data_IF_038149345846
#
_entry.id   IF_038149345846
#
_cell.length_a   1.000
_cell.length_b   1.000
_cell.length_c   1.000
_cell.angle_alpha   90.00
_cell.angle_beta   90.00
_cell.angle_gamma   90.00
#
_symmetry.space_group_name_H-M   'P 1'
#
loop_
_entity.id
_entity.type
_entity.pdbx_description
1 polymer ?
#
# COMPACT_ATOMS: atom_id res chain seq x y z
N UNK A 1 1.15 14.79 12.16
CA UNK A 1 0.83 13.64 12.16
C UNK A 1 1.65 12.51 13.15
N UNK A 2 0.77 11.84 14.09
CA UNK A 2 1.42 10.92 15.17
C UNK A 2 2.49 9.36 14.48
N UNK A 3 3.20 9.11 15.31
CA UNK A 3 4.52 8.39 14.78
C UNK A 3 3.73 7.27 14.31
N UNK A 4 4.60 7.14 12.86
CA UNK A 4 4.46 5.90 12.24
C UNK A 4 4.23 4.23 12.86
N UNK A 5 3.65 3.62 12.41
CA UNK A 5 4.02 2.18 13.43
C UNK A 5 4.51 1.13 12.65
N UNK A 6 5.21 0.02 12.77
CA UNK A 6 6.03 -1.22 12.15
C UNK A 6 4.59 -1.64 10.90
N UNK A 7 3.51 -1.71 11.25
CA UNK A 7 2.33 -2.51 10.32
C UNK A 7 2.03 -1.23 9.37
N UNK A 8 2.47 0.13 9.29
CA UNK A 8 2.01 1.19 8.78
C UNK A 8 3.59 1.30 7.81
N UNK A 9 4.68 1.14 8.10
CA UNK A 9 5.45 0.93 7.42
C UNK A 9 6.01 -0.16 6.50
N UNK A 10 5.54 -1.32 6.53
CA UNK A 10 5.31 -2.35 6.22
C UNK A 10 4.28 -2.04 4.71
N UNK A 11 3.19 -1.07 4.83
CA UNK A 11 2.26 -1.09 3.85
C UNK A 11 2.94 0.43 2.89
N UNK A 12 3.78 0.97 3.67
CA UNK A 12 4.36 2.36 2.87
C UNK A 12 5.54 1.53 1.95
N UNK A 13 6.09 0.70 2.47
CA UNK A 13 6.98 -0.50 1.48
C UNK A 13 6.96 -0.87 0.53
N UNK A 14 5.22 -1.64 0.25
CA UNK A 14 4.94 -2.10 -0.53
C UNK A 14 4.68 -1.44 -1.15
N UNK A 15 3.82 0.15 -1.17
CA UNK A 15 2.74 1.18 -1.93
C UNK A 15 4.15 1.52 -2.99
N UNK A 16 5.52 1.71 -2.10
CA UNK A 16 6.61 2.21 -2.59
C UNK A 16 7.21 1.40 -3.84
N UNK A 17 7.56 -0.07 -3.37
CA UNK A 17 7.57 -0.53 -4.53
C UNK A 17 6.65 -0.65 -5.61
N UNK A 18 5.06 -0.92 -5.84
CA UNK A 18 4.43 -0.97 -6.60
C UNK A 18 4.82 0.40 -7.54
N UNK A 19 4.83 1.45 -6.82
CA UNK A 19 4.97 2.60 -7.27
C UNK A 19 6.07 2.87 -8.38
N UNK A 20 7.65 2.22 -7.85
CA UNK A 20 8.54 1.90 -8.83
C UNK A 20 7.88 1.48 -9.55
N UNK A 21 7.27 0.44 -9.92
CA UNK A 21 6.94 -0.74 -10.45
C UNK A 21 5.45 0.08 -11.47
N UNK A 22 5.00 0.94 -11.11
CA UNK A 22 4.10 1.33 -12.23
C UNK A 22 2.92 0.54 -12.45
N UNK A 23 2.90 0.24 -10.69
CA UNK A 23 1.53 -1.24 -10.91
C UNK A 23 0.48 -0.38 -9.89
N UNK A 24 -0.96 -0.32 -9.61
CA UNK A 24 -1.72 -0.16 -8.90
C UNK A 24 -2.15 -1.18 -7.98
N UNK A 25 -2.18 -0.88 -6.88
CA UNK A 25 -2.75 -1.87 -5.64
C UNK A 25 -4.07 -1.72 -5.30
N UNK A 26 -4.93 -2.60 -4.91
CA UNK A 26 -5.91 -2.71 -3.64
C UNK A 26 -5.63 -3.22 -2.86
N UNK A 27 -6.51 -3.56 -1.84
CA UNK A 27 -6.47 -3.55 -0.36
C UNK A 27 -5.78 -4.91 -0.16
N UNK A 28 -6.92 -6.17 -1.04
CA UNK A 28 -6.32 -7.49 -0.97
C UNK A 28 -4.96 -7.98 -1.56
N UNK A 29 -4.27 -6.92 -2.29
CA UNK A 29 -3.05 -7.58 -2.75
C UNK A 29 -1.94 -7.10 -1.68
N UNK A 30 -2.62 -5.53 -1.01
CA UNK A 30 -1.40 -5.15 -0.31
C UNK A 30 -1.69 -6.00 1.94
N UNK A 31 -2.87 -6.68 1.38
CA UNK A 31 -2.52 -7.47 2.50
C UNK A 31 -1.92 -9.24 2.24
N UNK A 32 -1.86 -8.99 1.03
CA UNK A 32 -1.11 -10.39 0.46
C UNK A 32 0.46 -10.58 0.28
N UNK A 33 0.72 -8.92 0.38
CA UNK A 33 2.02 -8.87 -0.10
C UNK A 33 2.85 -8.25 1.41
N UNK A 34 1.79 -7.36 2.28
CA UNK A 34 2.68 -7.43 3.66
C UNK A 34 2.48 -8.35 4.84
N UNK A 35 1.75 -9.47 4.26
CA UNK A 35 1.56 -10.36 5.13
C UNK A 35 0.60 -10.14 6.93
N UNK A 36 0.34 -8.87 6.54
CA UNK A 36 -0.43 -8.14 7.72
C UNK A 36 -2.15 -8.51 7.38
N UNK A 37 -2.54 -8.26 8.86
CA UNK A 37 -3.95 -8.48 9.00
C UNK A 37 -4.68 -7.43 8.02
N UNK A 38 -5.96 -7.96 7.67
CA UNK A 38 -6.84 -6.95 7.08
C UNK A 38 -7.23 -5.36 7.54
N UNK A 39 -8.02 -5.75 8.85
CA UNK A 39 -8.50 -4.30 9.67
C UNK A 39 -7.07 -3.17 9.99
N UNK A 40 -5.65 -3.69 9.78
CA UNK A 40 -4.47 -3.19 10.08
C UNK A 40 -4.13 -2.04 8.67
N UNK A 41 -4.00 -3.31 7.28
CA UNK A 41 -3.94 -2.65 6.46
C UNK A 41 -5.01 -1.45 6.24
N UNK A 42 -5.93 -1.85 6.16
CA UNK A 42 -7.45 -0.76 6.17
C UNK A 42 -7.22 0.26 6.63
N UNK A 43 -6.98 0.29 8.08
CA UNK A 43 -6.64 1.74 8.31
C UNK A 43 -5.19 2.55 8.39
N UNK A 44 -4.42 1.82 8.10
CA UNK A 44 -3.00 2.41 7.11
C UNK A 44 -3.87 3.22 6.27
N UNK A 45 -4.08 2.37 5.26
CA UNK A 45 -5.04 3.26 4.00
C UNK A 45 -5.88 4.34 3.78
N UNK A 46 -6.76 3.95 4.84
CA UNK A 46 -7.33 5.04 5.29
C UNK A 46 -6.38 6.52 6.05
N UNK A 47 -5.45 5.73 6.66
CA UNK A 47 -5.02 7.39 7.46
C UNK A 47 -4.00 8.05 6.36
N UNK A 48 -3.27 7.28 5.63
CA UNK A 48 -2.18 7.46 4.46
C UNK A 48 -3.54 8.64 3.19
N UNK A 49 -4.60 8.17 3.27
CA UNK A 49 -5.47 8.73 2.57
C UNK A 49 -5.75 10.18 2.91
N UNK A 50 -6.27 10.38 3.76
CA UNK A 50 -6.85 11.47 5.22
C UNK A 50 -5.41 12.50 4.88
N UNK A 51 -3.89 11.36 5.05
CA UNK A 51 -3.05 12.68 5.29
C UNK A 51 -2.50 12.90 3.78
N UNK A 52 -3.07 12.78 2.63
CA UNK A 52 -2.78 13.19 1.39
C UNK A 52 -1.70 12.62 0.89
N UNK A 53 -1.36 11.17 1.60
CA UNK A 53 -0.44 10.51 1.02
C UNK A 53 -0.72 9.42 -0.20
N UNK A 54 -1.78 8.91 -0.13
CA UNK A 54 -2.66 8.06 -1.20
C UNK A 54 -3.16 9.08 -2.12
N UNK A 55 -3.29 8.58 -3.32
CA UNK A 55 -4.82 8.72 -4.40
C UNK A 55 -5.77 7.46 -3.83
N UNK A 56 -6.74 7.27 -4.01
CA UNK A 56 -7.71 6.37 -3.87
C UNK A 56 -8.76 6.24 -5.44
N UNK A 57 -8.65 6.02 -6.23
CA UNK A 57 -9.59 5.29 -7.36
C UNK A 57 -10.77 3.95 -7.37
N UNK A 58 -11.63 4.16 -7.72
CA UNK A 58 -12.59 3.14 -7.71
C UNK A 58 -12.44 2.33 -8.82
N UNK A 59 -12.25 1.27 -9.41
CA UNK A 59 -12.48 0.10 -10.27
C UNK A 59 -13.33 1.02 -11.37
N UNK A 60 -12.99 1.61 -12.38
CA UNK A 60 -14.38 2.08 -13.31
C UNK A 60 -15.04 1.40 -14.15
N UNK A 61 -15.30 -0.36 -13.96
CA UNK A 61 -16.43 -1.14 -14.28
C UNK A 61 -15.98 -2.45 -13.55
N UNK A 62 -16.88 -2.45 -13.02
CA UNK A 62 -17.18 -4.18 -12.77
C UNK A 62 -16.96 -5.07 -14.06
N UNK A 63 -15.88 -6.02 -13.91
CA UNK A 63 -16.35 -6.71 -14.86
C UNK A 63 -16.37 -7.74 -15.10
N UNK A 64 -16.86 -8.22 -13.19
CA UNK A 64 -17.57 -9.38 -13.25
C UNK A 64 -19.20 -9.19 -12.03
N UNK A 65 -20.27 -9.37 -12.80
CA UNK A 65 -21.35 -9.75 -12.09
C UNK A 65 -21.29 -9.83 -10.77
N UNK A 66 -21.87 -9.34 -9.74
CA UNK A 66 -21.94 -9.87 -8.31
C UNK A 66 -20.59 -10.05 -7.43
N UNK A 67 -19.79 -8.90 -8.13
CA UNK A 67 -18.27 -8.92 -7.10
C UNK A 67 -18.15 -7.64 -6.91
N UNK A 68 -17.61 -6.76 -5.54
CA UNK A 68 -17.60 -5.33 -4.90
C UNK A 68 -16.65 -4.90 -5.96
N UNK A 69 -16.62 -3.61 -6.72
CA UNK A 69 -15.56 -2.85 -7.07
C UNK A 69 -14.45 -3.02 -6.49
N UNK A 70 -13.13 -2.86 -7.07
CA UNK A 70 -11.79 -2.86 -6.12
C UNK A 70 -11.52 -1.02 -5.94
N UNK A 71 -11.27 -0.79 -5.02
CA UNK A 71 -10.43 0.35 -4.44
C UNK A 71 -9.16 0.38 -4.89
N UNK A 72 -8.29 0.88 -6.07
CA UNK A 72 -7.30 1.00 -5.93
C UNK A 72 -6.49 2.08 -5.19
N UNK A 73 -5.02 1.68 -5.26
CA UNK A 73 -3.96 3.38 -4.07
C UNK A 73 -2.75 3.18 -4.65
N UNK A 74 -2.80 4.84 -4.79
CA UNK A 74 -1.56 4.88 -5.65
C UNK A 74 -0.67 5.83 -4.70
N UNK A 75 0.48 6.21 -4.41
CA UNK A 75 0.99 7.47 -4.47
C UNK A 75 0.93 8.53 -4.31
N UNK A 76 0.46 9.76 -3.83
CA UNK A 76 0.96 11.22 -4.47
C UNK A 76 2.55 11.25 -3.99
N UNK A 77 2.99 12.46 -4.89
CA UNK A 77 4.04 12.97 -4.73
C UNK A 77 4.57 12.75 -3.28
N UNK A 78 3.82 14.00 -2.59
CA UNK A 78 4.06 13.52 -1.18
C UNK A 78 4.32 12.97 -0.11
N UNK A 79 3.29 11.54 -0.87
CA UNK A 79 3.41 10.78 -0.30
C UNK A 79 4.77 9.61 -0.59
N UNK A 80 4.87 9.99 -1.50
CA UNK A 80 6.20 9.62 -2.14
C UNK A 80 7.83 10.04 -1.28
N UNK A 81 7.61 10.91 -0.87
CA UNK A 81 8.89 11.45 -0.22
C UNK A 81 8.37 11.54 1.63
N UNK A 82 7.17 11.63 1.97
CA UNK A 82 6.61 10.84 3.09
C UNK A 82 7.31 9.29 3.81
N UNK A 83 6.95 8.51 2.30
CA UNK A 83 7.21 6.82 2.96
C UNK A 83 8.45 6.52 2.81
N UNK A 84 9.41 7.24 1.78
CA UNK A 84 11.21 7.33 2.14
C UNK A 84 11.69 7.89 3.10
N UNK A 85 11.38 8.83 3.86
CA UNK A 85 11.36 9.03 5.27
C UNK A 85 11.62 8.12 6.06
N UNK A 86 9.96 7.95 5.78
CA UNK A 86 9.28 7.12 7.41
C UNK A 86 10.45 5.72 7.17
N UNK A 87 10.73 5.31 5.81
CA UNK A 87 11.43 3.76 5.74
C UNK A 87 12.95 4.31 5.99
N UNK A 88 13.69 5.37 5.61
CA UNK A 88 14.79 5.59 6.20
C UNK A 88 15.12 5.43 7.77
N UNK A 89 14.06 5.89 8.46
CA UNK A 89 13.78 6.36 9.74
C UNK A 89 13.76 5.07 10.64
N UNK A 90 14.01 3.80 10.26
CA UNK A 90 13.04 2.18 10.29
C UNK A 90 14.37 1.86 11.20
N UNK A 91 14.61 1.65 12.39
CA UNK A 91 15.45 0.91 13.33
C UNK A 91 15.36 -0.19 12.81
N UNK A 92 16.33 -0.89 12.71
CA UNK A 92 16.36 -2.39 12.60
C UNK A 92 16.51 -2.76 13.92
N UNK A 93 15.00 -3.58 13.74
CA UNK A 93 14.54 -4.47 14.82
C UNK A 93 13.25 -5.17 15.03
N UNK A 94 12.43 -3.76 14.04
CA UNK A 94 10.79 -4.38 13.40
C UNK A 94 10.35 -4.69 12.64
N UNK A 95 11.48 -5.68 11.86
CA UNK A 95 10.81 -6.18 10.60
C UNK A 95 9.79 -8.06 10.97
N UNK A 96 8.77 -7.41 10.29
CA UNK A 96 8.16 -8.38 9.67
C UNK A 96 8.91 -9.33 8.32
N UNK A 97 8.45 -10.40 7.50
CA UNK A 97 9.35 -11.01 6.80
C UNK A 97 9.04 -10.05 5.78
N UNK A 98 9.99 -9.63 4.66
CA UNK A 98 9.69 -9.02 3.50
C UNK A 98 8.90 -9.08 2.99
N UNK A 99 7.94 -8.21 2.64
CA UNK A 99 7.16 -8.17 0.98
C UNK A 99 7.32 -9.33 0.23
N UNK A 100 6.41 -10.23 0.07
CA UNK A 100 6.40 -11.59 -0.85
C UNK A 100 6.87 -10.71 -2.35
N UNK A 101 8.20 -10.62 -3.42
CA UNK A 101 7.85 -9.92 -4.30
C UNK A 101 7.07 -10.65 -5.63
N UNK A 102 6.77 -11.86 -5.39
CA UNK A 102 6.13 -12.66 -5.94
C UNK A 102 4.23 -12.05 -6.88
N UNK A 103 4.42 -10.91 -5.13
CA UNK A 103 2.92 -10.47 -5.34
C UNK A 103 2.84 -9.62 -6.44
N UNK A 104 3.74 -8.52 -6.67
CA UNK A 104 3.95 -7.36 -7.43
C UNK A 104 4.09 -8.18 -9.19
N UNK A 105 5.18 -9.11 -8.74
CA UNK A 105 5.75 -9.45 -10.08
C UNK A 105 4.53 -10.25 -11.73
N UNK A 106 3.27 -10.13 -10.85
CA UNK A 106 1.64 -10.70 -11.47
C UNK A 106 1.21 -10.24 -11.98
N UNK A 107 1.50 -8.94 -11.89
CA UNK A 107 0.49 -7.61 -11.62
C UNK A 107 0.97 -6.76 -13.10
N UNK A 108 -0.40 -6.83 -13.87
CA UNK A 108 0.36 -5.68 -14.99
C UNK A 108 0.24 -3.98 -14.52
N UNK A 109 1.56 -3.22 -15.59
CA UNK A 109 1.25 -1.68 -14.88
C UNK A 109 -0.25 -0.73 -15.60
N UNK A 110 -0.59 -0.12 -14.78
CA UNK A 110 -1.78 0.28 -15.18
C UNK A 110 -1.37 1.96 -15.54
#
# INVERSE_FOLDING_TARGET
>A
MKRVTGGQLDVLEVLLQAHRQRVQLHGWEIMKATGRHGPTVYRALDRFTEAGWLDSEWEHANPVPGKPRRRFYSLTSAGIEAATAALRERRPGTTSPAPEPGVLRGLEPR
#
